data_IF_418347143993
#
_entry.id   IF_418347143993
#
_cell.length_a   1.000
_cell.length_b   1.000
_cell.length_c   1.000
_cell.angle_alpha   90.00
_cell.angle_beta   90.00
_cell.angle_gamma   90.00
#
_symmetry.space_group_name_H-M   'P 1'
#
loop_
_entity.id
_entity.type
_entity.pdbx_description
1 polymer ?
#
# COMPACT_ATOMS: atom_id res chain seq x y z
N UNK A 1 -27.42 -11.80 0.01
CA UNK A 1 -27.70 -12.48 -1.54
C UNK A 1 -29.15 -12.73 -1.19
N UNK A 2 -30.13 -13.03 -0.41
CA UNK A 2 -31.80 -12.78 -0.26
C UNK A 2 -32.08 -11.76 -0.39
N UNK A 3 -31.81 -10.65 0.27
CA UNK A 3 -32.32 -9.10 0.52
C UNK A 3 -32.17 -8.75 -1.04
N UNK A 4 -31.46 -8.97 -2.02
CA UNK A 4 -31.52 -8.32 -2.89
C UNK A 4 -32.71 -8.86 -4.18
N UNK A 5 -33.14 -10.27 -3.76
CA UNK A 5 -34.01 -10.75 -4.26
C UNK A 5 -35.43 -10.55 -4.11
N UNK A 6 -35.91 -9.62 -2.80
CA UNK A 6 -36.53 -9.57 -2.44
C UNK A 6 -37.88 -8.40 -3.27
N UNK A 7 -38.79 -8.65 -3.63
CA UNK A 7 -39.76 -7.95 -4.07
C UNK A 7 -40.02 -6.35 -3.96
N UNK A 8 -39.07 -5.27 -4.79
CA UNK A 8 -38.53 -4.15 -4.22
C UNK A 8 -40.91 -3.29 -4.18
N UNK A 9 -39.97 -2.01 -4.02
CA UNK A 9 -41.61 -1.38 -4.11
C UNK A 9 -41.88 -1.39 -5.90
N UNK A 10 -42.88 -1.94 -7.00
CA UNK A 10 -43.00 -1.52 -8.21
C UNK A 10 -43.09 -0.58 -8.80
N UNK A 11 -42.64 0.04 -9.09
CA UNK A 11 -42.61 1.42 -10.73
C UNK A 11 -43.39 0.85 -11.78
N UNK A 12 -43.80 2.23 -12.09
CA UNK A 12 -44.81 2.14 -13.79
C UNK A 12 -43.31 1.24 -14.51
N UNK A 13 -44.62 0.13 -15.31
CA UNK A 13 -43.57 -0.40 -16.12
C UNK A 13 -42.57 0.24 -17.08
N UNK A 14 -43.03 1.83 -18.02
CA UNK A 14 -41.94 1.96 -18.76
C UNK A 14 -40.90 2.54 -17.73
N UNK A 15 -40.75 2.84 -16.64
CA UNK A 15 -39.57 3.22 -15.73
C UNK A 15 -39.04 1.74 -15.01
N UNK A 16 -39.26 1.26 -15.05
CA UNK A 16 -38.80 -0.45 -14.73
C UNK A 16 -37.77 -0.31 -16.40
N UNK A 17 -38.20 -0.57 -17.58
CA UNK A 17 -38.00 -0.97 -18.65
C UNK A 17 -36.93 0.15 -18.71
N UNK A 18 -36.80 1.50 -18.56
CA UNK A 18 -35.95 2.24 -18.87
C UNK A 18 -35.11 2.16 -17.80
N UNK A 19 -34.80 1.98 -16.93
CA UNK A 19 -33.86 1.39 -15.82
C UNK A 19 -33.01 0.30 -15.83
N UNK A 20 -33.94 -1.26 -16.58
CA UNK A 20 -33.64 -2.03 -17.03
C UNK A 20 -32.57 -2.03 -18.33
N UNK A 21 -32.83 -0.99 -19.12
CA UNK A 21 -31.92 -0.49 -20.00
C UNK A 21 -30.75 0.06 -19.90
N UNK A 22 -31.03 0.52 -18.86
CA UNK A 22 -29.38 1.32 -18.53
C UNK A 22 -29.07 0.65 -18.01
N UNK A 23 -29.39 -0.40 -17.22
CA UNK A 23 -28.42 -1.63 -16.14
C UNK A 23 -27.68 -2.12 -17.43
N UNK A 24 -28.29 -2.62 -18.57
CA UNK A 24 -27.92 -3.79 -19.03
C UNK A 24 -26.95 -3.42 -19.87
N UNK A 25 -26.76 -1.92 -20.29
CA UNK A 25 -25.63 -0.70 -20.73
C UNK A 25 -24.76 -0.81 -19.72
N UNK A 26 -24.83 -0.76 -18.37
CA UNK A 26 -23.91 0.06 -17.75
C UNK A 26 -23.04 -1.73 -17.31
N UNK A 27 -23.77 -3.05 -17.36
CA UNK A 27 -22.99 -3.74 -17.34
C UNK A 27 -22.51 -3.98 -18.07
N UNK A 28 -22.87 -4.28 -19.66
CA UNK A 28 -22.00 -4.39 -20.70
C UNK A 28 -20.57 -3.18 -20.22
N UNK A 29 -20.60 -2.63 -20.03
CA UNK A 29 -19.45 -1.73 -19.85
C UNK A 29 -18.47 -1.99 -18.88
N UNK A 30 -19.28 -2.27 -17.86
CA UNK A 30 -18.46 -2.97 -16.78
C UNK A 30 -17.68 -4.13 -17.35
N UNK A 31 -18.65 -5.09 -17.83
CA UNK A 31 -17.70 -6.69 -18.17
C UNK A 31 -16.68 -5.88 -19.49
N UNK A 32 -16.90 -5.03 -20.41
CA UNK A 32 -15.51 -5.06 -21.68
C UNK A 32 -14.43 -4.15 -20.39
N UNK A 33 -14.74 -3.52 -19.43
CA UNK A 33 -13.53 -2.72 -19.02
C UNK A 33 -12.81 -3.97 -18.03
N UNK A 34 -13.61 -5.01 -17.88
CA UNK A 34 -12.66 -6.24 -16.72
C UNK A 34 -12.21 -6.64 -17.74
N UNK A 35 -12.48 -7.18 -19.15
CA UNK A 35 -11.97 -7.96 -19.75
C UNK A 35 -10.63 -7.23 -20.39
N UNK A 36 -10.47 -5.84 -20.84
CA UNK A 36 -9.47 -4.98 -21.13
C UNK A 36 -8.54 -5.22 -19.67
N UNK A 37 -8.71 -5.17 -18.86
CA UNK A 37 -8.44 -5.01 -17.82
C UNK A 37 -7.65 -6.35 -17.43
N UNK A 38 -8.04 -7.17 -17.38
CA UNK A 38 -7.52 -8.83 -17.71
C UNK A 38 -6.12 -9.03 -18.65
N UNK A 39 -6.15 -8.48 -19.84
CA UNK A 39 -5.40 -8.66 -20.59
C UNK A 39 -3.99 -7.82 -20.34
N UNK A 40 -4.60 -6.38 -19.88
CA UNK A 40 -3.49 -5.32 -19.33
C UNK A 40 -2.53 -6.03 -18.77
N UNK A 41 -3.17 -6.48 -17.84
CA UNK A 41 -2.70 -7.62 -16.17
C UNK A 41 -1.95 -8.42 -17.01
N UNK A 42 -2.18 -9.35 -18.31
CA UNK A 42 -1.34 -9.95 -18.42
C UNK A 42 -0.11 -9.48 -19.23
N UNK A 43 -0.19 -8.62 -20.06
CA UNK A 43 0.99 -7.76 -20.84
C UNK A 43 2.15 -6.98 -19.69
N UNK A 44 0.97 -6.69 -18.79
CA UNK A 44 1.98 -6.66 -17.25
C UNK A 44 2.54 -7.15 -16.75
N UNK A 45 2.11 -8.65 -16.29
CA UNK A 45 2.78 -9.61 -16.01
C UNK A 45 4.07 -10.06 -16.69
N UNK A 46 3.77 -10.66 -17.92
CA UNK A 46 4.78 -10.96 -19.15
C UNK A 46 6.16 -10.08 -19.03
N UNK A 47 5.98 -8.98 -19.13
CA UNK A 47 7.39 -7.76 -19.15
C UNK A 47 7.67 -7.98 -17.83
N UNK A 48 7.12 -7.70 -17.04
CA UNK A 48 7.98 -7.60 -15.40
C UNK A 48 8.48 -8.92 -15.25
N UNK A 49 7.95 -10.08 -15.30
CA UNK A 49 8.62 -11.46 -15.04
C UNK A 49 9.94 -11.18 -16.15
N UNK A 50 10.27 -10.88 -16.87
CA UNK A 50 11.55 -10.47 -17.98
C UNK A 50 12.41 -9.81 -17.09
N UNK A 51 11.95 -8.65 -15.88
CA UNK A 51 13.02 -7.94 -15.53
C UNK A 51 14.01 -8.55 -14.41
N UNK A 52 15.18 -8.36 -13.80
CA UNK A 52 16.52 -8.79 -13.70
C UNK A 52 15.65 -8.79 -11.72
N UNK A 53 15.32 -7.76 -11.60
CA UNK A 53 14.94 -7.70 -9.88
C UNK A 53 13.18 -8.21 -10.07
N UNK A 54 12.78 -8.78 -10.71
CA UNK A 54 11.09 -9.32 -10.76
C UNK A 54 10.74 -9.62 -9.44
N UNK A 55 12.10 -11.14 -9.55
CA UNK A 55 12.26 -12.32 -8.11
C UNK A 55 12.40 -11.78 -6.51
N UNK A 56 12.90 -10.60 -7.05
CA UNK A 56 13.18 -9.59 -5.41
C UNK A 56 11.66 -9.04 -5.28
N UNK A 57 10.86 -8.38 -5.91
CA UNK A 57 10.20 -7.70 -5.33
C UNK A 57 8.71 -8.89 -5.39
N UNK A 58 8.40 -10.08 -6.06
CA UNK A 58 7.51 -10.67 -5.86
C UNK A 58 7.89 -12.06 -4.65
N UNK A 59 9.04 -11.98 -3.85
CA UNK A 59 9.72 -12.17 -2.73
C UNK A 59 9.01 -11.38 -1.31
N UNK A 60 8.55 -10.45 -1.45
CA UNK A 60 8.24 -9.44 -0.50
C UNK A 60 6.87 -9.89 -0.25
N UNK A 61 6.80 -10.00 1.10
CA UNK A 61 4.67 -10.16 1.10
C UNK A 61 4.30 -9.12 1.18
N UNK A 62 2.77 -9.44 0.01
CA UNK A 62 1.77 -8.26 -0.01
C UNK A 62 1.75 -7.85 -1.37
N UNK A 63 3.11 -8.23 -2.09
CA UNK A 63 3.52 -7.79 -3.39
C UNK A 63 3.51 -8.84 -4.76
N UNK A 64 2.01 -8.79 -4.95
CA UNK A 64 1.42 -10.08 -6.38
C UNK A 64 2.22 -9.10 -7.66
N UNK A 65 1.91 -9.89 -8.51
CA UNK A 65 2.90 -9.20 -9.84
C UNK A 65 2.33 -7.61 -10.21
N UNK A 66 0.91 -7.30 -10.18
CA UNK A 66 0.78 -5.86 -10.53
C UNK A 66 1.10 -5.26 -10.10
N UNK A 67 1.25 -5.19 -8.33
CA UNK A 67 1.43 -4.32 -7.81
C UNK A 67 3.23 -4.23 -7.68
N UNK A 68 3.94 -5.31 -7.76
CA UNK A 68 5.24 -5.42 -7.82
C UNK A 68 5.52 -4.87 -8.57
N UNK A 69 5.16 -4.80 -10.24
CA UNK A 69 5.26 -4.26 -11.18
C UNK A 69 5.04 -2.52 -11.09
N UNK A 70 3.83 -1.81 -10.83
CA UNK A 70 3.43 -0.67 -10.23
C UNK A 70 4.94 -0.14 -9.19
N UNK A 71 5.12 -1.27 -8.25
CA UNK A 71 6.33 -0.48 -7.21
C UNK A 71 7.55 -0.31 -8.07
N UNK A 72 8.07 -1.18 -8.93
CA UNK A 72 9.30 -1.14 -9.54
C UNK A 72 9.41 0.30 -10.65
N UNK A 73 8.04 0.82 -11.46
CA UNK A 73 7.69 1.57 -12.20
C UNK A 73 7.88 2.54 -11.56
N UNK A 74 7.28 3.08 -10.37
CA UNK A 74 7.36 4.51 -9.58
C UNK A 74 8.47 4.46 -8.55
N UNK A 75 9.44 3.31 -8.53
CA UNK A 75 10.81 3.57 -7.71
C UNK A 75 11.96 3.90 -8.90
N UNK A 76 11.69 3.53 -10.27
CA UNK A 76 12.54 3.41 -11.30
C UNK A 76 13.47 2.33 -11.05
N UNK A 77 14.25 2.18 -12.31
CA UNK A 77 15.15 0.46 -12.25
C UNK A 77 16.79 0.78 -12.04
N UNK A 78 16.88 2.19 -11.79
CA UNK A 78 18.47 2.26 -11.36
C UNK A 78 18.58 1.69 -9.79
N UNK A 79 19.37 0.97 -9.91
CA UNK A 79 19.62 0.35 -7.97
C UNK A 79 20.69 1.52 -7.60
N UNK A 80 21.28 2.17 -8.36
CA UNK A 80 22.09 3.81 -7.57
C UNK A 80 21.14 4.90 -7.12
N UNK A 81 20.05 5.19 -8.07
CA UNK A 81 19.20 5.62 -7.08
C UNK A 81 18.69 6.17 -5.88
N UNK A 82 18.52 4.77 -5.23
CA UNK A 82 18.67 5.53 -3.54
C UNK A 82 19.84 5.22 -3.51
N UNK A 83 20.32 6.06 -2.19
CA UNK A 83 21.83 5.68 -1.91
C UNK A 83 21.35 4.64 -0.35
N UNK A 84 20.24 4.87 0.52
CA UNK A 84 20.00 4.29 1.33
C UNK A 84 18.56 3.66 2.12
N UNK A 85 18.03 3.10 2.42
CA UNK A 85 16.59 2.79 2.77
C UNK A 85 15.97 4.08 3.54
N UNK A 86 16.49 5.23 3.66
CA UNK A 86 15.99 6.20 4.01
C UNK A 86 15.81 7.10 3.30
N UNK A 87 16.64 7.31 2.30
CA UNK A 87 15.85 8.13 0.87
C UNK A 87 15.10 7.64 0.37
N UNK A 88 14.97 5.82 -0.11
CA UNK A 88 13.57 5.48 -0.33
C UNK A 88 12.68 5.34 0.69
N UNK A 89 12.52 5.08 1.53
CA UNK A 89 11.60 5.84 1.95
C UNK A 89 11.00 7.22 2.47
N UNK A 90 11.91 7.76 2.70
CA UNK A 90 11.50 9.47 2.21
C UNK A 90 10.76 9.82 0.71
N UNK A 91 11.12 9.57 -0.11
CA UNK A 91 10.80 9.29 -1.27
C UNK A 91 9.46 8.75 -1.41
N UNK A 92 9.10 7.66 -0.62
CA UNK A 92 7.79 6.93 -0.89
C UNK A 92 6.96 7.22 -0.05
N UNK A 93 7.13 8.35 0.93
CA UNK A 93 6.55 8.72 1.88
C UNK A 93 5.98 7.71 3.12
N UNK A 94 6.80 7.08 3.23
CA UNK A 94 7.01 5.99 4.03
C UNK A 94 7.48 6.62 5.68
N UNK A 95 8.11 7.76 5.86
CA UNK A 95 9.05 7.72 6.76
C UNK A 95 8.30 9.47 7.10
N UNK A 96 7.93 9.28 8.66
CA UNK A 96 7.53 10.28 9.55
C UNK A 96 8.39 11.67 8.95
N UNK A 97 8.28 13.29 9.47
CA UNK A 97 8.86 14.12 9.72
C UNK A 97 8.59 14.11 11.11
N UNK A 98 9.69 14.47 11.90
CA UNK A 98 9.55 14.82 13.46
C UNK A 98 9.94 16.57 13.75
N UNK A 99 9.15 17.49 13.92
CA UNK A 99 8.97 18.75 14.49
C UNK A 99 9.39 18.73 15.68
N UNK A 100 10.46 18.84 16.37
CA UNK A 100 10.37 19.35 18.10
C UNK A 100 11.08 21.04 18.14
N UNK A 101 9.98 21.27 19.12
CA UNK A 101 10.36 22.84 19.20
C UNK A 101 10.21 22.78 21.15
N UNK A 102 11.17 23.30 21.44
CA UNK A 102 11.45 22.96 23.15
C UNK A 102 11.04 21.33 23.58
N UNK A 103 10.23 21.63 24.83
CA UNK A 103 9.36 20.90 25.26
C UNK A 103 8.56 19.77 23.98
N UNK A 104 8.08 20.40 23.37
CA UNK A 104 7.07 19.75 21.85
C UNK A 104 7.41 18.98 20.92
N UNK A 105 6.90 17.65 20.52
CA UNK A 105 7.59 16.58 19.55
C UNK A 105 6.48 16.22 19.03
N UNK A 106 6.08 16.78 17.76
CA UNK A 106 5.12 16.83 16.58
C UNK A 106 5.55 15.64 15.68
N UNK A 107 4.93 14.28 15.58
CA UNK A 107 5.01 13.47 14.27
C UNK A 107 3.99 14.29 13.44
N UNK A 108 4.68 14.23 12.07
CA UNK A 108 3.90 14.46 10.66
C UNK A 108 3.89 13.39 9.67
N UNK A 109 2.74 13.17 8.92
CA UNK A 109 3.08 12.40 7.75
C UNK A 109 3.98 13.55 6.67
N UNK A 110 5.05 12.49 6.36
CA UNK A 110 5.76 13.64 4.75
C UNK A 110 5.10 14.24 3.50
N UNK A 111 4.66 14.93 3.61
CA UNK A 111 3.76 16.05 2.44
C UNK A 111 4.27 15.36 0.81
N UNK A 112 5.76 16.12 0.58
CA UNK A 112 5.95 16.25 -0.24
C UNK A 112 6.79 14.41 -0.49
N UNK A 113 6.23 13.49 -1.45
CA UNK A 113 6.00 12.17 -1.90
C UNK A 113 6.28 11.95 -3.33
N UNK A 114 6.47 10.96 -3.75
CA UNK A 114 5.49 9.96 -4.51
C UNK A 114 4.34 9.60 -4.10
N UNK A 115 3.08 10.37 -4.74
CA UNK A 115 2.28 10.00 -4.17
C UNK A 115 1.91 8.23 -4.29
N UNK A 116 1.86 7.63 -5.72
CA UNK A 116 1.65 7.02 -6.50
C UNK A 116 2.65 5.54 -5.79
N UNK A 117 3.59 5.72 -5.72
CA UNK A 117 4.36 4.69 -4.89
C UNK A 117 4.05 4.62 -3.37
N UNK A 118 3.69 5.71 -2.82
CA UNK A 118 3.08 5.69 -1.41
C UNK A 118 1.98 4.97 -1.28
N UNK A 119 1.04 4.78 -2.43
CA UNK A 119 -0.01 4.41 -2.35
C UNK A 119 0.51 2.83 -2.52
N UNK A 120 1.13 2.39 -3.39
CA UNK A 120 1.57 1.02 -3.80
C UNK A 120 1.86 0.34 -2.67
N UNK A 121 2.68 1.02 -1.82
CA UNK A 121 3.33 0.35 -0.44
C UNK A 121 2.74 0.32 0.68
N UNK A 122 1.44 0.99 0.65
CA UNK A 122 0.15 1.26 1.65
C UNK A 122 -0.62 -0.07 1.56
N UNK A 123 -0.96 -0.17 0.17
CA UNK A 123 -1.51 -1.50 -0.19
C UNK A 123 -0.47 -2.73 -0.19
N UNK A 124 0.38 -2.93 -0.56
CA UNK A 124 1.61 -3.80 -0.19
C UNK A 124 1.65 -4.35 1.71
N UNK A 125 1.53 -3.02 1.90
CA UNK A 125 1.34 -3.25 3.88
C UNK A 125 -0.11 -3.57 4.15
N UNK A 126 -0.71 -3.20 3.94
CA UNK A 126 -2.58 -4.07 4.09
C UNK A 126 -2.38 -5.71 3.74
N UNK A 127 -2.12 -5.71 2.15
CA UNK A 127 -2.16 -7.45 2.22
C UNK A 127 -0.95 -8.25 2.10
N UNK A 128 0.35 -7.49 3.01
CA UNK A 128 1.17 -8.62 4.13
C UNK A 128 0.52 -8.62 4.89
N UNK A 129 -1.09 -8.18 6.11
CA UNK A 129 -1.91 -8.49 6.86
C UNK A 129 -1.85 -10.22 6.90
N UNK A 130 -2.68 -10.51 5.59
CA UNK A 130 -3.18 -11.93 5.04
C UNK A 130 -1.99 -12.65 4.48
N UNK A 131 -0.57 -12.86 4.48
CA UNK A 131 0.17 -13.32 3.33
C UNK A 131 1.66 -13.77 4.24
N UNK A 132 1.69 -13.00 5.20
CA UNK A 132 3.04 -12.90 6.31
C UNK A 132 2.61 -12.85 7.78
N UNK A 133 2.62 -13.84 8.45
CA UNK A 133 2.60 -13.82 9.87
C UNK A 133 2.76 -13.07 10.87
N UNK A 134 4.46 -12.65 10.27
CA UNK A 134 5.49 -11.98 10.68
C UNK A 134 4.49 -10.46 10.76
N UNK A 135 4.27 -10.15 9.31
CA UNK A 135 3.72 -8.91 9.12
C UNK A 135 2.29 -8.40 10.10
N UNK A 136 1.37 -9.42 10.16
CA UNK A 136 0.73 -9.76 10.80
C UNK A 136 0.80 -9.30 12.06
N UNK A 137 2.15 -10.02 12.67
CA UNK A 137 2.47 -9.77 15.07
C UNK A 137 2.64 -8.91 14.98
N UNK A 138 4.00 -8.09 13.95
CA UNK A 138 4.02 -6.70 13.74
C UNK A 138 2.80 -5.54 14.05
N UNK A 139 2.07 -5.46 13.07
CA UNK A 139 0.92 -4.93 13.05
C UNK A 139 0.00 -5.16 14.50
N UNK A 140 -0.40 -5.73 15.13
CA UNK A 140 -1.36 -6.18 15.82
C UNK A 140 -0.41 -5.89 17.20
N UNK A 141 1.38 -5.84 17.34
CA UNK A 141 1.53 -5.03 18.72
C UNK A 141 1.58 -3.14 18.50
N UNK A 142 1.58 -3.07 17.01
CA UNK A 142 1.33 -1.30 17.08
C UNK A 142 -0.01 -1.31 17.72
N UNK A 143 -1.11 -2.02 17.26
CA UNK A 143 -2.07 -1.93 17.45
C UNK A 143 -2.94 -2.23 19.08
N UNK A 144 -2.17 -3.20 19.98
CA UNK A 144 -2.08 -3.28 21.27
C UNK A 144 -1.70 -1.67 21.78
N UNK A 145 -0.45 -1.04 21.34
CA UNK A 145 -0.15 -0.12 21.64
C UNK A 145 -0.80 0.95 21.05
N UNK A 146 -2.47 0.91 21.11
CA UNK A 146 -3.04 1.82 20.57
C UNK A 146 -2.80 2.83 19.39
N UNK A 147 -1.75 2.31 18.37
CA UNK A 147 -1.79 3.26 17.31
C UNK A 147 -2.88 2.85 16.77
N UNK A 148 -3.33 4.11 16.09
CA UNK A 148 -4.14 3.83 14.50
C UNK A 148 -3.99 3.23 13.65
N UNK A 149 -5.28 2.51 12.88
CA UNK A 149 -5.01 1.46 11.97
C UNK A 149 -3.96 2.04 10.97
N UNK A 150 -4.01 3.13 9.65
CA UNK A 150 -3.52 3.59 8.91
C UNK A 150 -2.27 4.20 9.54
N UNK A 151 -2.45 4.64 10.66
CA UNK A 151 -0.36 4.58 11.36
C UNK A 151 0.08 3.71 11.64
N UNK A 152 -0.49 2.15 11.69
CA UNK A 152 -0.17 0.63 12.21
C UNK A 152 0.34 0.47 10.82
N UNK A 153 -0.39 0.72 9.83
CA UNK A 153 0.03 0.28 8.43
C UNK A 153 1.32 0.91 7.57
N UNK A 154 1.30 2.24 7.94
CA UNK A 154 2.25 2.92 7.54
C UNK A 154 3.83 2.77 8.10
N UNK A 155 3.30 2.34 9.22
CA UNK A 155 5.19 1.82 10.11
C UNK A 155 5.51 0.92 9.36
N UNK A 156 4.23 -0.76 8.89
CA UNK A 156 4.36 -1.24 8.71
C UNK A 156 5.27 -1.40 7.21
N UNK A 157 4.16 -0.42 5.94
CA UNK A 157 5.32 -0.07 4.91
C UNK A 157 6.34 0.62 5.07
N UNK A 158 6.86 1.18 5.96
CA UNK A 158 7.89 1.69 6.26
C UNK A 158 8.87 0.33 6.74
N UNK A 159 8.48 -0.08 7.13
CA UNK A 159 9.54 -1.55 7.34
C UNK A 159 9.96 -2.71 6.06
N UNK A 160 8.74 -2.67 5.46
CA UNK A 160 8.25 -3.52 4.44
C UNK A 160 9.16 -2.97 3.29
N UNK A 161 9.47 -1.72 2.77
CA UNK A 161 10.26 -0.38 2.27
C UNK A 161 11.93 -0.67 2.96
N UNK A 162 11.96 -0.79 3.84
CA UNK A 162 13.19 -1.09 4.42
C UNK A 162 14.45 -2.31 4.21
N UNK A 163 13.52 -3.48 3.81
CA UNK A 163 13.91 -4.84 3.55
C UNK A 163 13.68 -4.67 2.35
N UNK A 164 12.54 -4.52 1.36
CA UNK A 164 13.11 -4.40 0.27
C UNK A 164 14.22 -3.80 -0.35
N UNK A 165 14.66 -2.68 0.07
CA UNK A 165 16.05 -1.76 -0.15
C UNK A 165 17.29 -2.41 -0.32
N UNK A 166 16.79 -3.05 1.41
CA UNK A 166 18.46 -4.61 1.59
C UNK A 166 18.28 -5.56 0.58
N UNK A 167 17.17 -6.38 -0.10
CA UNK A 167 17.13 -7.22 -0.80
C UNK A 167 17.62 -6.76 -2.29
N UNK A 168 16.92 -5.77 -2.61
CA UNK A 168 17.58 -4.99 -3.75
C UNK A 168 19.14 -4.53 -3.99
N UNK A 169 19.50 -4.62 -3.27
CA UNK A 169 21.20 -3.51 -3.01
C UNK A 169 22.05 -4.96 -2.53
N UNK A 170 21.59 -6.00 -2.34
CA UNK A 170 22.25 -7.31 -1.78
C UNK A 170 21.96 -8.21 -3.28
N UNK A 171 21.18 -8.02 -3.86
CA UNK A 171 20.52 -9.09 -5.15
C UNK A 171 19.87 -10.36 -4.51
N UNK A 172 19.56 -10.06 -3.00
CA UNK A 172 18.89 -11.74 -2.57
C UNK A 172 17.46 -11.61 -2.35
N UNK A 173 16.81 -12.75 -2.43
CA UNK A 173 15.47 -13.37 -2.27
C UNK A 173 15.08 -12.99 -0.88
N UNK A 174 14.34 -12.59 -0.53
CA UNK A 174 13.75 -12.25 1.08
C UNK A 174 13.27 -13.78 1.29
N UNK A 175 12.92 -14.48 0.64
CA UNK A 175 12.58 -16.10 0.69
C UNK A 175 13.79 -17.21 1.04
N UNK A 176 15.12 -16.45 0.58
CA UNK A 176 16.32 -17.09 0.84
C UNK A 176 16.80 -16.43 2.22
N UNK A 177 16.10 -15.70 2.85
CA UNK A 177 16.58 -15.21 4.15
C UNK A 177 15.81 -15.54 5.23
N UNK A 178 15.22 -16.76 5.61
CA UNK A 178 14.16 -17.02 6.62
C UNK A 178 14.12 -16.14 8.23
N UNK A 179 14.20 -15.12 8.19
CA UNK A 179 14.41 -14.49 9.36
C UNK A 179 12.94 -13.67 9.76
N UNK A 180 12.46 -13.82 10.90
CA UNK A 180 11.26 -13.46 11.26
C UNK A 180 11.76 -11.96 11.43
N UNK A 181 10.96 -10.90 10.93
CA UNK A 181 10.67 -9.30 11.09
C UNK A 181 11.59 -9.26 12.01
N UNK A 182 12.94 -9.23 11.69
CA UNK A 182 13.63 -8.34 12.97
C UNK A 182 12.77 -7.37 13.88
N UNK A 183 12.60 -7.42 15.54
CA UNK A 183 11.91 -6.80 16.17
C UNK A 183 12.83 -5.21 16.68
N UNK A 184 12.39 -4.03 16.00
CA UNK A 184 13.50 -2.97 16.22
C UNK A 184 13.83 -3.24 17.70
N UNK A 185 15.00 -2.99 18.14
CA UNK A 185 15.80 -3.35 19.11
C UNK A 185 16.50 -1.74 18.84
N UNK A 186 15.68 -0.61 18.33
CA UNK A 186 16.41 0.94 18.40
C UNK A 186 15.86 1.57 19.24
N UNK A 187 15.74 0.94 20.38
CA UNK A 187 15.59 2.03 22.11
C UNK A 187 16.04 3.29 21.88
N UNK A 188 15.77 4.28 20.81
CA UNK A 188 16.23 5.96 21.33
C UNK A 188 15.31 6.21 20.81
N UNK A 189 14.27 6.90 21.64
CA UNK A 189 13.64 8.24 22.06
C UNK A 189 12.37 8.04 21.76
N UNK A 190 11.29 7.62 22.07
CA UNK A 190 10.12 7.71 21.92
C UNK A 190 9.75 7.98 23.57
N UNK A 191 9.51 9.08 23.92
CA UNK A 191 8.84 9.61 25.09
C UNK A 191 7.68 9.54 24.57
N UNK A 192 7.14 8.68 25.67
CA UNK A 192 5.35 8.68 25.90
C UNK A 192 4.87 10.22 25.68
N UNK A 193 4.17 10.38 24.28
CA UNK A 193 3.43 11.54 23.96
C UNK A 193 2.55 11.06 23.00
N UNK A 194 1.29 11.62 23.68
CA UNK A 194 0.06 10.90 22.56
C UNK A 194 0.02 10.94 21.52
N UNK A 195 -0.02 10.22 20.00
CA UNK A 195 0.18 10.75 18.77
C UNK A 195 -1.01 10.81 18.55
N UNK A 196 -1.43 12.76 18.70
CA UNK A 196 -2.77 12.95 18.03
C UNK A 196 -2.03 13.17 16.42
N UNK A 197 -2.48 11.93 15.55
CA UNK A 197 -2.49 12.59 13.86
C UNK A 197 -3.96 13.72 13.35
N UNK A 198 -3.73 14.48 13.42
CA UNK A 198 -4.51 15.64 12.60
C UNK A 198 -4.21 15.64 11.10
N UNK A 199 -5.10 14.96 10.39
CA UNK A 199 -5.33 14.85 8.85
C UNK A 199 -5.41 16.76 8.90
N UNK A 200 -5.04 17.12 8.45
CA UNK A 200 -5.23 18.29 7.31
C UNK A 200 -6.10 18.17 6.17
N UNK A 201 -7.45 17.77 6.29
CA UNK A 201 -8.30 18.33 5.17
C UNK A 201 -8.10 19.64 4.87
N UNK A 202 -7.60 19.00 3.73
CA UNK A 202 -7.31 20.45 2.38
C UNK A 202 -8.70 20.88 2.25
N UNK A 203 -9.66 21.47 2.83
CA UNK A 203 -11.05 21.70 2.33
C UNK A 203 -10.96 23.45 1.64
N UNK A 204 -10.86 23.40 0.13
CA UNK A 204 -11.49 24.53 0.03
C UNK A 204 -10.89 26.17 -0.06
N UNK A 205 -10.22 26.49 -0.78
CA UNK A 205 -10.52 27.84 -1.77
C UNK A 205 -9.92 28.30 -2.25
N UNK A 206 -10.88 28.26 -3.65
CA UNK A 206 -10.62 28.97 -4.45
C UNK A 206 -9.07 29.12 -5.83
#
# INVERSE_FOLDING_TARGET
>A
MAAIRAPGLRQRATTEAAYAAVVVGQVGIITALNEQIGQLQEVVAEHFGRHPAADIYLSQPGLGVILAARTLGESGDDPKRFTDARCRKNHSGQSPITRASGKKTIVLARYATNRRLGQALHLQAFSALSSSPGARAYYDQLRARKIGHHAALRQLANRLVGILHGCLKTGANRLATSQPLPLDTNRHGMAQGSLRYRYATASGRR
#
